data_IF_593346520140
#
_entry.id   IF_593346520140
#
_cell.length_a   1.000
_cell.length_b   1.000
_cell.length_c   1.000
_cell.angle_alpha   90.00
_cell.angle_beta   90.00
_cell.angle_gamma   90.00
#
_symmetry.space_group_name_H-M   'P 1'
#
loop_
_entity.id
_entity.type
_entity.pdbx_description
1 polymer ?
#
# COMPACT_ATOMS: atom_id res chain seq x y z
N UNK A 1 5.75 23.34 24.03
CA UNK A 1 6.81 22.10 24.09
C UNK A 1 6.30 20.70 23.20
N UNK A 2 6.68 21.11 22.31
CA UNK A 2 6.53 20.04 21.40
C UNK A 2 7.15 18.37 22.13
N UNK A 3 6.33 17.11 22.22
CA UNK A 3 7.02 16.20 22.57
C UNK A 3 7.64 15.76 20.78
N UNK A 4 8.71 16.03 20.86
CA UNK A 4 9.06 15.12 19.60
C UNK A 4 8.99 13.55 19.80
N UNK A 5 8.22 12.89 19.36
CA UNK A 5 7.35 11.86 19.13
C UNK A 5 8.38 10.84 18.29
N UNK A 6 9.44 10.28 18.65
CA UNK A 6 10.40 9.82 18.16
C UNK A 6 10.03 8.67 17.28
N UNK A 7 9.37 8.76 16.08
CA UNK A 7 8.88 7.68 15.27
C UNK A 7 9.60 7.08 15.07
N UNK A 8 9.88 5.78 15.02
CA UNK A 8 10.26 4.56 15.00
C UNK A 8 10.41 4.25 13.33
N UNK A 9 11.45 4.86 12.42
CA UNK A 9 11.32 4.72 11.13
C UNK A 9 11.29 3.54 11.06
N UNK A 10 11.72 2.18 11.33
CA UNK A 10 11.53 0.66 11.28
C UNK A 10 10.27 0.24 11.12
N UNK A 11 9.83 0.62 12.69
CA UNK A 11 8.50 0.07 12.60
C UNK A 11 7.09 0.25 11.30
N UNK A 12 7.46 1.85 11.11
CA UNK A 12 7.08 2.69 9.79
C UNK A 12 7.23 1.77 8.29
N UNK A 13 8.57 1.64 8.28
CA UNK A 13 8.83 0.92 6.65
C UNK A 13 8.37 -0.59 6.99
N UNK A 14 8.28 -1.36 8.07
CA UNK A 14 7.87 -2.63 8.06
C UNK A 14 6.31 -2.46 8.38
N UNK A 15 5.31 -1.55 8.67
CA UNK A 15 3.97 -1.35 8.51
C UNK A 15 3.64 -1.15 6.97
N UNK A 16 4.43 -0.28 6.24
CA UNK A 16 4.51 -0.48 4.86
C UNK A 16 4.41 -1.67 4.19
N UNK A 17 5.44 -2.10 4.48
CA UNK A 17 6.02 -3.39 3.88
C UNK A 17 4.79 -4.59 4.02
N UNK A 18 4.12 -4.58 5.14
CA UNK A 18 3.30 -5.44 5.47
C UNK A 18 2.01 -4.75 4.69
N UNK A 19 1.72 -3.54 4.70
CA UNK A 19 0.19 -2.99 3.49
C UNK A 19 0.33 -3.64 2.00
N UNK A 20 2.02 -3.56 1.70
CA UNK A 20 2.02 -3.48 0.31
C UNK A 20 1.99 -5.56 -0.24
N UNK A 21 2.44 -6.05 0.87
CA UNK A 21 2.00 -7.37 0.84
C UNK A 21 0.38 -7.82 0.75
N UNK A 22 -0.18 -6.98 1.92
CA UNK A 22 -1.87 -7.28 1.71
C UNK A 22 -2.57 -6.76 0.18
N UNK A 23 -1.66 -5.47 -0.16
CA UNK A 23 -2.57 -5.62 -1.91
C UNK A 23 -2.07 -6.19 -2.94
N UNK A 24 -0.80 -7.04 -2.73
CA UNK A 24 -0.62 -8.33 -3.38
C UNK A 24 -1.22 -9.10 -3.46
N UNK A 25 -2.19 -9.89 -1.97
CA UNK A 25 -3.02 -10.89 -1.51
C UNK A 25 -4.23 -10.24 -2.27
N UNK A 26 -4.47 -9.09 -2.35
CA UNK A 26 -6.01 -8.41 -2.73
C UNK A 26 -6.03 -8.54 -4.12
N UNK A 27 -4.44 -8.23 -4.76
CA UNK A 27 -4.32 -8.36 -6.28
C UNK A 27 -4.38 -9.91 -6.42
N UNK A 28 -4.08 -10.75 -5.95
CA UNK A 28 -4.60 -12.26 -6.69
C UNK A 28 -5.62 -12.96 -6.41
N UNK A 29 -6.45 -12.06 -5.40
CA UNK A 29 -8.28 -12.51 -5.60
C UNK A 29 -8.64 -12.38 -7.14
N UNK A 30 -8.44 -11.49 -7.79
CA UNK A 30 -8.71 -11.28 -9.05
C UNK A 30 -8.14 -11.60 -10.38
N UNK A 31 -7.04 -12.97 -10.20
CA UNK A 31 -6.65 -13.65 -10.74
C UNK A 31 -7.62 -14.57 -11.59
N UNK A 32 -8.93 -14.85 -10.99
CA UNK A 32 -9.79 -15.67 -11.11
C UNK A 32 -10.65 -15.15 -12.34
N UNK A 33 -9.88 -14.34 -13.37
CA UNK A 33 -11.05 -14.01 -14.38
C UNK A 33 -11.66 -14.45 -15.24
N UNK A 34 -12.78 -15.04 -15.10
CA UNK A 34 -13.59 -15.87 -15.93
C UNK A 34 -13.80 -14.73 -17.69
N UNK A 35 -12.62 -15.39 -18.70
CA UNK A 35 -12.57 -14.90 -20.04
C UNK A 35 -14.26 -15.20 -20.56
N UNK A 36 -15.08 -14.11 -20.67
CA UNK A 36 -16.50 -13.93 -21.13
C UNK A 36 -16.89 -14.77 -22.10
N UNK A 37 -15.86 -14.69 -23.04
CA UNK A 37 -16.01 -15.38 -24.24
C UNK A 37 -15.71 -16.56 -23.89
N UNK A 38 -15.22 -17.25 -23.01
CA UNK A 38 -15.35 -18.59 -22.69
C UNK A 38 -16.94 -19.18 -21.68
N UNK A 39 -17.42 -18.28 -21.24
CA UNK A 39 -18.53 -18.54 -20.89
C UNK A 39 -20.51 -18.34 -21.59
N UNK A 40 -20.76 -19.49 -21.14
CA UNK A 40 -22.00 -19.88 -21.95
C UNK A 40 -23.48 -18.74 -21.44
N UNK A 41 -23.84 -18.29 -21.93
CA UNK A 41 -25.09 -17.75 -21.82
C UNK A 41 -25.60 -16.74 -21.08
N UNK A 42 -26.20 -17.88 -19.72
CA UNK A 42 -26.41 -16.46 -18.75
C UNK A 42 -25.08 -16.96 -18.04
N UNK A 43 -24.17 -17.29 -17.88
CA UNK A 43 -22.84 -17.04 -17.06
C UNK A 43 -22.28 -15.49 -17.93
N UNK A 44 -22.32 -15.43 -18.91
CA UNK A 44 -22.20 -13.68 -18.88
C UNK A 44 -22.97 -12.58 -18.50
N UNK A 45 -24.09 -12.55 -18.32
CA UNK A 45 -24.77 -12.08 -17.33
C UNK A 45 -24.08 -11.80 -15.92
N UNK A 46 -23.90 -12.78 -15.16
CA UNK A 46 -23.28 -12.98 -13.81
C UNK A 46 -21.49 -12.56 -13.96
N UNK A 47 -21.26 -12.69 -14.92
CA UNK A 47 -19.53 -12.09 -15.01
C UNK A 47 -19.77 -10.35 -15.01
N UNK A 48 -20.87 -10.10 -15.78
CA UNK A 48 -20.64 -8.23 -16.03
C UNK A 48 -21.32 -8.04 -15.31
N UNK A 49 -22.03 -8.61 -14.31
CA UNK A 49 -21.93 -7.89 -12.58
C UNK A 49 -20.57 -8.07 -11.61
N UNK A 50 -19.97 -8.69 -11.79
CA UNK A 50 -18.68 -9.11 -10.90
C UNK A 50 -17.66 -7.96 -11.71
N UNK A 51 -17.73 -7.14 -13.13
CA UNK A 51 -16.75 -6.43 -13.19
C UNK A 51 -16.98 -5.10 -12.29
N UNK A 52 -17.92 -4.21 -11.86
CA UNK A 52 -17.80 -3.37 -10.77
C UNK A 52 -17.04 -3.47 -9.44
N UNK A 53 -16.92 -5.19 -9.09
CA UNK A 53 -16.78 -5.44 -8.20
C UNK A 53 -15.00 -5.79 -8.45
N UNK A 54 -14.68 -5.92 -9.60
CA UNK A 54 -12.72 -5.77 -9.97
C UNK A 54 -13.18 -4.31 -10.65
N UNK A 55 -12.93 -3.58 -10.43
CA UNK A 55 -13.00 -1.95 -10.09
C UNK A 55 -12.41 -0.98 -9.15
N UNK A 56 -13.57 -1.74 -8.28
CA UNK A 56 -13.26 -1.31 -6.74
C UNK A 56 -12.19 -1.89 -6.17
N UNK A 57 -11.28 -3.39 -6.42
CA UNK A 57 -10.68 -3.68 -5.80
C UNK A 57 -9.02 -3.31 -6.26
N UNK A 58 -9.15 -2.33 -7.65
CA UNK A 58 -8.49 -1.80 -8.35
C UNK A 58 -8.10 -0.56 -7.77
N UNK A 59 -9.08 0.03 -7.24
CA UNK A 59 -8.87 1.37 -6.62
C UNK A 59 -8.43 1.02 -4.94
N UNK A 60 -8.87 -0.39 -4.17
CA UNK A 60 -8.41 -0.55 -3.03
C UNK A 60 -6.59 -1.15 -3.28
N UNK A 61 -5.84 -2.09 -3.99
CA UNK A 61 -4.94 -1.93 -4.52
C UNK A 61 -4.01 -1.23 -4.67
N UNK A 62 -4.39 0.08 -5.02
CA UNK A 62 -4.16 0.69 -5.90
C UNK A 62 -3.73 2.13 -4.67
N UNK A 63 -4.74 2.32 -3.59
CA UNK A 63 -4.78 3.19 -2.52
C UNK A 63 -4.13 2.30 -1.34
N UNK A 64 -3.73 1.28 -1.31
CA UNK A 64 -3.07 0.22 -0.02
C UNK A 64 -1.42 0.69 -0.90
N UNK A 65 -1.06 0.42 -1.81
CA UNK A 65 0.29 0.60 -2.66
C UNK A 65 0.82 2.25 -2.41
N UNK A 66 -0.14 3.25 -2.53
CA UNK A 66 -0.34 4.60 -2.49
C UNK A 66 0.24 4.77 -0.99
N UNK A 67 -0.43 4.03 -0.32
CA UNK A 67 -0.18 4.57 1.16
C UNK A 67 1.10 3.54 1.70
N UNK A 68 1.38 3.03 1.14
CA UNK A 68 2.96 2.16 1.60
C UNK A 68 4.08 2.72 0.81
N UNK A 69 4.10 3.34 0.21
CA UNK A 69 4.66 4.51 -0.64
C UNK A 69 5.13 5.44 0.40
N UNK A 70 4.02 6.34 0.60
CA UNK A 70 3.98 7.56 1.66
C UNK A 70 4.63 7.12 2.82
N UNK A 71 4.50 6.13 3.19
CA UNK A 71 5.05 5.27 4.65
C UNK A 71 6.47 5.50 4.89
N UNK A 72 6.65 4.97 3.59
CA UNK A 72 8.40 4.71 3.54
C UNK A 72 9.19 6.52 3.21
N UNK A 73 8.36 7.15 2.24
CA UNK A 73 8.95 8.65 1.60
C UNK A 73 8.68 9.09 3.25
N UNK A 74 7.78 9.25 4.56
CA UNK A 74 8.09 9.68 5.49
C UNK A 74 8.88 9.20 6.56
N UNK A 75 9.41 7.78 6.73
CA UNK A 75 10.06 7.32 7.81
C UNK A 75 11.88 7.57 7.05
N UNK A 76 11.94 7.58 5.53
CA UNK A 76 13.47 8.46 5.12
C UNK A 76 13.47 9.56 5.46
N UNK A 77 12.24 10.66 5.50
CA UNK A 77 12.37 12.34 6.07
C UNK A 77 12.74 12.14 7.30
N UNK A 78 11.64 11.01 7.93
CA UNK A 78 12.29 11.27 10.08
C UNK A 78 13.60 10.99 9.72
N UNK A 79 14.57 9.84 9.19
CA UNK A 79 15.54 9.20 9.09
C UNK A 79 16.09 10.73 9.06
N UNK A 80 16.55 11.10 8.09
CA UNK A 80 17.23 12.64 7.27
C UNK A 80 16.99 13.37 8.15
N UNK A 81 15.77 14.08 8.90
CA UNK A 81 16.11 14.84 10.23
C UNK A 81 16.35 14.57 11.28
N UNK A 82 16.81 13.32 12.19
CA UNK A 82 17.22 12.70 13.27
C UNK A 82 18.91 12.77 12.67
N UNK A 83 19.43 12.85 11.31
CA UNK A 83 21.00 12.84 11.25
C UNK A 83 21.28 13.68 11.18
N UNK A 84 21.02 15.00 10.58
CA UNK A 84 20.92 15.79 10.24
C UNK A 84 20.95 16.91 11.68
N UNK A 85 20.19 16.54 12.75
CA UNK A 85 19.96 17.45 13.36
C UNK A 85 21.35 16.69 14.86
N UNK A 86 21.41 15.46 14.97
CA UNK A 86 22.78 14.45 15.51
C UNK A 86 24.35 15.08 14.98
N UNK A 87 24.37 16.09 13.77
CA UNK A 87 25.63 16.37 13.27
C UNK A 87 25.55 17.38 13.88
N UNK A 88 24.49 18.24 13.87
CA UNK A 88 24.17 19.80 14.34
C UNK A 88 24.62 19.72 16.37
N UNK A 89 24.46 18.77 17.05
CA UNK A 89 24.49 18.97 18.30
C UNK A 89 25.75 18.16 18.91
N UNK A 90 26.46 17.22 17.82
CA UNK A 90 27.55 16.37 18.45
C UNK A 90 28.90 17.47 18.80
N UNK A 91 29.47 17.81 19.78
CA UNK A 91 30.52 18.60 20.36
C UNK A 91 31.76 18.34 19.24
N UNK A 92 32.28 19.44 18.92
CA UNK A 92 33.57 19.79 18.14
C UNK A 92 34.80 18.90 18.46
#
# INVERSE_FOLDING_TARGET
>A
MGEIARVDGERVRAAADGVDAAADGVAGIRSEHLAPDELCGSQVGAAASHEPMAERLNEVVTRLRAWARAARGAADAFERAEVANGQRIAPR
#
